data_IF_882131122036
#
_entry.id   IF_882131122036
#
_cell.length_a   1.000
_cell.length_b   1.000
_cell.length_c   1.000
_cell.angle_alpha   90.00
_cell.angle_beta   90.00
_cell.angle_gamma   90.00
#
_symmetry.space_group_name_H-M   'P 1'
#
loop_
_entity.id
_entity.type
_entity.pdbx_description
1 polymer ?
#
# COMPACT_ATOMS: atom_id res chain seq x y z
N UNK A 1 42.23 -85.37 -78.27
CA UNK A 1 42.95 -86.31 -78.90
C UNK A 1 42.54 -87.53 -78.50
N UNK A 2 42.61 -88.75 -78.92
CA UNK A 2 42.23 -90.26 -78.98
C UNK A 2 40.92 -90.36 -78.03
N UNK A 3 40.52 -91.69 -78.57
CA UNK A 3 40.08 -92.63 -79.47
C UNK A 3 39.01 -93.06 -79.46
N UNK A 4 38.48 -93.90 -80.66
CA UNK A 4 39.12 -94.35 -81.73
C UNK A 4 38.29 -94.61 -82.81
N UNK A 5 38.28 -95.19 -83.33
CA UNK A 5 37.03 -95.80 -84.27
C UNK A 5 36.89 -97.00 -84.82
N UNK A 6 35.68 -97.58 -85.71
CA UNK A 6 35.31 -98.92 -86.32
C UNK A 6 33.74 -99.39 -85.84
N UNK A 7 33.34 -100.73 -86.25
CA UNK A 7 32.88 -100.55 -88.18
C UNK A 7 32.35 -102.21 -88.24
N UNK A 8 31.15 -102.10 -89.02
CA UNK A 8 30.59 -103.14 -89.65
C UNK A 8 30.66 -104.72 -89.47
N UNK A 9 29.50 -104.57 -89.37
CA UNK A 9 28.71 -106.16 -89.93
C UNK A 9 29.23 -107.57 -89.50
N UNK A 10 28.08 -108.37 -90.45
CA UNK A 10 27.94 -110.16 -90.26
C UNK A 10 27.12 -110.17 -88.17
N UNK A 11 26.14 -111.20 -89.18
CA UNK A 11 25.90 -112.21 -89.92
C UNK A 11 24.59 -111.97 -89.62
N UNK A 12 24.06 -112.62 -91.09
CA UNK A 12 22.52 -112.81 -91.69
C UNK A 12 22.31 -114.35 -90.89
N UNK A 13 21.23 -114.74 -89.98
CA UNK A 13 20.65 -115.92 -90.20
C UNK A 13 19.04 -116.10 -90.52
N UNK A 14 18.92 -116.96 -91.26
CA UNK A 14 17.43 -116.61 -92.01
C UNK A 14 16.30 -117.79 -91.93
N UNK A 15 14.75 -117.68 -91.31
CA UNK A 15 13.77 -118.45 -91.83
C UNK A 15 12.91 -118.04 -91.30
N UNK A 16 11.52 -117.35 -91.45
CA UNK A 16 10.27 -118.18 -91.73
C UNK A 16 9.71 -118.49 -90.87
N UNK A 17 8.16 -118.70 -90.60
CA UNK A 17 7.30 -117.82 -91.37
C UNK A 17 6.09 -117.68 -90.68
N UNK A 18 5.25 -116.56 -91.01
CA UNK A 18 4.12 -116.69 -90.89
C UNK A 18 3.47 -115.59 -90.85
N UNK A 19 2.24 -115.48 -91.67
CA UNK A 19 1.34 -113.66 -92.22
C UNK A 19 0.26 -113.41 -91.33
N UNK A 20 0.31 -112.80 -90.19
CA UNK A 20 -1.28 -111.80 -90.15
C UNK A 20 -0.94 -110.20 -89.73
N UNK A 21 -1.77 -110.13 -90.10
CA UNK A 21 -2.33 -108.17 -90.12
C UNK A 21 -3.81 -108.47 -89.47
N UNK A 22 -4.14 -107.92 -88.06
CA UNK A 22 -4.31 -106.60 -88.43
C UNK A 22 -4.17 -106.12 -86.50
N UNK A 23 -4.20 -104.75 -87.23
CA UNK A 23 -3.82 -104.12 -86.08
C UNK A 23 -4.85 -104.24 -84.93
N UNK A 24 -3.69 -104.80 -83.55
CA UNK A 24 -3.92 -104.72 -82.35
C UNK A 24 -3.49 -103.18 -81.25
N UNK A 25 -4.10 -102.34 -81.50
CA UNK A 25 -3.84 -101.07 -80.28
C UNK A 25 -4.12 -102.43 -78.91
N UNK A 26 -3.15 -102.13 -78.03
CA UNK A 26 -3.12 -102.76 -76.80
C UNK A 26 -4.24 -102.26 -76.07
N UNK A 27 -5.24 -102.67 -75.61
CA UNK A 27 -6.72 -102.72 -74.75
C UNK A 27 -5.43 -102.54 -73.17
N UNK A 28 -6.00 -101.21 -72.87
CA UNK A 28 -4.96 -101.27 -71.31
C UNK A 28 -6.24 -101.36 -70.51
N UNK A 29 -5.45 -102.39 -69.60
CA UNK A 29 -7.01 -103.24 -69.14
C UNK A 29 -7.41 -102.11 -67.85
N UNK A 30 -8.82 -102.31 -67.67
CA UNK A 30 -9.65 -101.63 -66.65
C UNK A 30 -9.18 -101.16 -65.48
N UNK A 31 -9.22 -99.56 -65.19
CA UNK A 31 -8.46 -99.18 -63.45
C UNK A 31 -7.44 -98.75 -63.57
N UNK A 32 -6.74 -99.27 -65.27
CA UNK A 32 -4.99 -98.26 -65.06
C UNK A 32 -5.19 -97.21 -65.00
N UNK A 33 -4.55 -96.48 -64.23
CA UNK A 33 -4.19 -95.22 -64.08
C UNK A 33 -3.59 -94.89 -65.53
N UNK A 34 -4.11 -93.68 -66.44
CA UNK A 34 -3.65 -92.92 -67.72
C UNK A 34 -2.84 -91.31 -67.21
N UNK A 35 -3.17 -91.11 -66.32
CA UNK A 35 -2.48 -89.92 -65.51
C UNK A 35 -3.14 -89.33 -64.42
N UNK A 36 -1.95 -89.47 -63.34
CA UNK A 36 -2.59 -88.52 -62.10
C UNK A 36 -3.04 -87.23 -62.42
N UNK A 37 -4.33 -86.93 -61.76
CA UNK A 37 -4.48 -85.39 -61.58
C UNK A 37 -4.39 -84.82 -59.81
N UNK A 38 -4.88 -84.13 -59.41
CA UNK A 38 -4.16 -83.51 -58.26
C UNK A 38 -6.15 -83.58 -56.75
N UNK A 39 -7.26 -83.91 -57.80
CA UNK A 39 -8.11 -84.34 -57.28
C UNK A 39 -8.74 -85.45 -57.92
N UNK A 40 -8.08 -86.73 -58.38
CA UNK A 40 -8.26 -87.67 -58.91
C UNK A 40 -7.18 -88.63 -59.61
N UNK A 41 -7.51 -89.23 -60.89
CA UNK A 41 -6.61 -90.30 -61.15
C UNK A 41 -7.77 -90.28 -62.96
N UNK A 42 -6.99 -90.35 -63.91
CA UNK A 42 -7.33 -90.50 -65.42
C UNK A 42 -7.21 -92.09 -65.33
N UNK A 43 -8.35 -92.93 -65.79
CA UNK A 43 -8.01 -94.36 -65.82
C UNK A 43 -8.98 -94.85 -66.86
N UNK A 44 -8.50 -95.81 -67.42
CA UNK A 44 -9.10 -96.55 -68.43
C UNK A 44 -10.65 -97.24 -67.82
N UNK A 45 -11.84 -97.05 -68.44
CA UNK A 45 -12.71 -97.73 -69.01
C UNK A 45 -12.83 -99.20 -69.35
N UNK A 46 -14.16 -99.58 -69.43
CA UNK A 46 -14.24 -101.12 -69.73
C UNK A 46 -14.34 -101.35 -71.22
N UNK A 47 -13.85 -100.24 -71.98
CA UNK A 47 -13.52 -99.96 -73.26
C UNK A 47 -12.01 -99.31 -73.63
N UNK A 48 -11.05 -99.03 -72.71
CA UNK A 48 -9.65 -98.68 -73.05
C UNK A 48 -9.96 -96.87 -72.97
N UNK A 49 -11.44 -96.53 -72.67
CA UNK A 49 -10.96 -95.19 -72.89
C UNK A 49 -10.84 -94.51 -71.39
N UNK A 50 -9.78 -93.30 -71.02
CA UNK A 50 -9.45 -92.74 -69.97
C UNK A 50 -10.44 -91.71 -69.58
N UNK A 51 -10.93 -92.06 -68.68
CA UNK A 51 -12.09 -90.82 -68.20
C UNK A 51 -11.57 -90.54 -66.56
N UNK A 52 -12.39 -89.58 -66.33
CA UNK A 52 -11.63 -88.40 -65.35
C UNK A 52 -12.35 -89.25 -63.49
N UNK A 53 -11.86 -89.79 -62.75
CA UNK A 53 -12.64 -90.03 -61.71
C UNK A 53 -11.64 -89.25 -60.57
N UNK A 54 -13.25 -88.74 -60.16
CA UNK A 54 -12.45 -87.48 -58.98
C UNK A 54 -12.22 -88.64 -57.69
N UNK A 55 -11.55 -87.64 -56.79
CA UNK A 55 -11.23 -88.17 -55.44
C UNK A 55 -12.22 -87.89 -54.45
N UNK A 56 -12.66 -88.89 -53.39
CA UNK A 56 -13.58 -88.32 -52.39
C UNK A 56 -13.39 -86.55 -51.68
N UNK A 57 -15.00 -86.31 -51.91
CA UNK A 57 -15.15 -85.09 -50.79
C UNK A 57 -14.21 -84.85 -49.79
N UNK A 58 -13.63 -83.66 -49.85
CA UNK A 58 -12.66 -83.31 -48.21
C UNK A 58 -10.87 -83.59 -48.31
N UNK A 59 -11.00 -84.52 -49.44
CA UNK A 59 -9.53 -85.58 -50.05
C UNK A 59 -8.62 -84.26 -50.02
N UNK A 60 -7.53 -83.45 -49.01
CA UNK A 60 -6.87 -82.75 -49.43
C UNK A 60 -5.85 -82.86 -50.54
N UNK A 61 -5.69 -81.76 -51.45
CA UNK A 61 -5.30 -81.92 -52.90
C UNK A 61 -4.05 -81.22 -52.96
N UNK A 62 -4.22 -79.84 -52.15
CA UNK A 62 -3.08 -79.05 -51.39
C UNK A 62 -2.89 -78.39 -50.40
N UNK A 63 -2.09 -78.45 -49.61
CA UNK A 63 -1.50 -77.98 -48.01
C UNK A 63 -1.64 -76.81 -47.90
N UNK A 64 -1.70 -76.30 -47.16
CA UNK A 64 -1.34 -74.90 -46.51
C UNK A 64 -0.28 -74.21 -47.03
N UNK A 65 0.29 -73.15 -47.58
CA UNK A 65 1.31 -72.83 -48.01
C UNK A 65 1.61 -71.12 -48.18
N UNK A 66 1.00 -70.53 -46.81
CA UNK A 66 0.85 -69.10 -46.69
C UNK A 66 0.36 -68.86 -45.44
N UNK A 67 0.07 -67.67 -44.60
CA UNK A 67 -0.51 -67.06 -43.76
C UNK A 67 -2.11 -66.93 -44.06
N UNK A 68 -2.58 -66.24 -45.58
CA UNK A 68 -3.77 -66.58 -45.84
C UNK A 68 -4.20 -67.13 -46.56
N UNK A 69 -3.24 -68.49 -46.55
CA UNK A 69 -3.90 -70.00 -47.27
C UNK A 69 -4.89 -71.06 -46.69
N UNK A 70 -5.56 -71.60 -47.35
CA UNK A 70 -6.15 -72.95 -46.33
C UNK A 70 -5.34 -73.96 -47.13
N UNK A 71 -5.94 -75.70 -46.73
CA UNK A 71 -5.78 -76.76 -47.40
C UNK A 71 -7.07 -76.56 -48.46
N UNK A 72 -6.62 -76.48 -49.86
CA UNK A 72 -7.33 -76.97 -50.63
C UNK A 72 -8.27 -78.29 -50.50
N UNK A 73 -9.27 -78.72 -50.65
CA UNK A 73 -9.78 -79.81 -50.83
C UNK A 73 -10.67 -79.82 -52.13
N UNK A 74 -10.79 -81.22 -52.22
CA UNK A 74 -11.49 -81.63 -53.35
C UNK A 74 -12.84 -82.00 -53.11
N UNK A 75 -14.00 -81.38 -53.91
CA UNK A 75 -15.65 -80.97 -54.10
C UNK A 75 -16.46 -82.60 -54.12
N UNK A 76 -15.60 -83.80 -54.45
CA UNK A 76 -15.66 -84.93 -55.23
C UNK A 76 -16.55 -84.66 -56.34
N UNK A 77 -16.39 -83.67 -57.44
CA UNK A 77 -16.55 -83.83 -58.72
C UNK A 77 -15.69 -83.15 -59.56
N UNK A 78 -14.45 -82.22 -59.27
CA UNK A 78 -13.75 -82.12 -59.85
C UNK A 78 -12.31 -82.70 -59.72
N UNK A 79 -11.43 -83.04 -60.96
CA UNK A 79 -10.31 -83.72 -60.39
C UNK A 79 -9.15 -82.86 -60.84
N UNK A 80 -9.58 -81.44 -60.74
CA UNK A 80 -8.91 -80.37 -60.74
C UNK A 80 -8.46 -79.97 -59.14
N UNK A 81 -7.61 -79.84 -57.51
CA UNK A 81 -7.80 -79.17 -57.24
C UNK A 81 -8.54 -77.52 -57.04
N UNK A 82 -9.03 -77.27 -55.81
CA UNK A 82 -9.47 -75.65 -56.49
C UNK A 82 -8.69 -74.73 -55.92
N UNK A 83 -8.51 -73.67 -55.70
CA UNK A 83 -7.59 -72.50 -55.14
C UNK A 83 -8.11 -72.15 -54.13
N UNK A 84 -7.89 -72.15 -53.00
CA UNK A 84 -9.17 -71.59 -51.34
C UNK A 84 -8.17 -70.89 -50.47
N UNK A 85 -8.41 -69.76 -50.51
CA UNK A 85 -7.71 -69.00 -49.92
C UNK A 85 -8.56 -68.20 -48.13
N UNK A 86 -8.01 -68.25 -47.31
CA UNK A 86 -8.59 -67.56 -46.19
C UNK A 86 -9.26 -66.48 -46.36
N UNK A 87 -10.09 -66.43 -45.63
CA UNK A 87 -11.48 -65.34 -45.73
C UNK A 87 -11.19 -63.81 -46.58
N UNK A 88 -11.83 -62.91 -46.81
CA UNK A 88 -11.58 -61.54 -46.40
C UNK A 88 -11.58 -60.99 -45.09
N UNK A 89 -10.85 -60.28 -44.58
CA UNK A 89 -10.60 -59.59 -43.26
C UNK A 89 -10.30 -60.99 -42.32
N UNK A 90 -9.58 -62.21 -42.75
CA UNK A 90 -9.12 -62.78 -41.47
C UNK A 90 -7.66 -62.54 -41.19
N UNK A 91 -7.39 -62.23 -40.04
CA UNK A 91 -6.23 -61.52 -39.58
C UNK A 91 -5.04 -62.94 -39.31
N UNK A 92 -3.99 -62.06 -40.53
CA UNK A 92 -3.12 -62.64 -40.56
C UNK A 92 -1.56 -62.91 -40.42
N UNK A 93 -1.23 -61.56 -39.62
CA UNK A 93 -0.63 -60.95 -39.04
C UNK A 93 -1.83 -59.93 -37.70
N UNK A 94 -1.59 -60.59 -36.43
CA UNK A 94 -1.80 -59.35 -35.20
C UNK A 94 -1.54 -58.45 -35.03
N UNK A 95 -1.57 -57.50 -34.72
CA UNK A 95 -0.43 -56.27 -34.27
C UNK A 95 0.27 -56.59 -33.19
N UNK A 96 1.88 -56.59 -33.50
CA UNK A 96 2.54 -56.53 -32.60
C UNK A 96 2.81 -55.56 -31.26
N UNK A 97 2.13 -54.28 -31.60
CA UNK A 97 2.80 -53.77 -30.34
C UNK A 97 0.73 -52.22 -30.63
N UNK A 98 1.27 -50.94 -30.04
CA UNK A 98 0.09 -49.76 -30.42
C UNK A 98 0.57 -49.28 -31.54
N UNK A 99 1.27 -48.82 -32.41
CA UNK A 99 2.18 -48.17 -33.53
C UNK A 99 1.75 -49.44 -34.91
N UNK A 100 1.30 -50.32 -34.44
CA UNK A 100 0.57 -51.31 -35.32
C UNK A 100 -0.32 -51.42 -36.11
N UNK A 101 -0.65 -51.93 -37.19
CA UNK A 101 -1.63 -52.25 -38.05
C UNK A 101 -1.80 -54.10 -38.10
N UNK A 102 -3.01 -54.78 -38.17
CA UNK A 102 -3.40 -55.73 -37.93
C UNK A 102 -3.42 -55.95 -39.45
N UNK A 103 -3.02 -56.51 -40.14
CA UNK A 103 -3.26 -57.13 -41.43
C UNK A 103 -3.88 -58.38 -41.57
N UNK A 104 -4.57 -58.24 -42.23
CA UNK A 104 -5.68 -59.47 -42.91
C UNK A 104 -5.72 -59.63 -44.63
N UNK A 105 -6.03 -60.63 -44.41
CA UNK A 105 -6.14 -61.47 -45.90
C UNK A 105 -7.44 -60.70 -46.79
N UNK A 106 -6.72 -60.99 -47.87
CA UNK A 106 -8.18 -59.80 -48.85
C UNK A 106 -8.57 -61.25 -49.71
N UNK A 107 -8.88 -62.36 -49.41
CA UNK A 107 -9.87 -63.66 -49.96
C UNK A 107 -9.34 -64.12 -51.08
N UNK A 108 -8.07 -63.32 -51.53
CA UNK A 108 -7.74 -63.96 -53.29
C UNK A 108 -5.74 -64.15 -53.77
N UNK A 109 -5.56 -64.45 -52.11
CA UNK A 109 -3.81 -64.65 -52.17
C UNK A 109 -3.69 -65.72 -50.95
N UNK A 110 -2.75 -66.42 -51.17
CA UNK A 110 -2.09 -67.28 -49.67
C UNK A 110 -1.44 -66.09 -48.78
N UNK A 111 -0.36 -65.12 -49.86
CA UNK A 111 0.57 -64.28 -48.88
C UNK A 111 -0.38 -63.40 -48.14
N UNK A 112 -0.06 -63.25 -46.64
CA UNK A 112 -0.47 -62.42 -46.03
C UNK A 112 -0.12 -60.42 -46.28
N UNK A 113 -0.23 -59.49 -46.78
CA UNK A 113 -0.45 -58.34 -46.87
C UNK A 113 1.35 -58.50 -46.21
N UNK A 114 1.77 -57.05 -46.58
CA UNK A 114 3.48 -56.81 -46.16
C UNK A 114 2.75 -55.79 -44.73
N UNK A 115 3.68 -56.16 -43.82
CA UNK A 115 4.03 -55.24 -42.32
C UNK A 115 3.48 -54.11 -42.39
N UNK A 116 2.66 -53.17 -42.10
CA UNK A 116 2.03 -51.79 -42.04
C UNK A 116 1.94 -51.25 -40.54
N UNK A 117 2.84 -50.08 -40.39
CA UNK A 117 3.22 -49.40 -39.41
C UNK A 117 1.59 -48.13 -39.73
N UNK A 118 1.34 -47.88 -38.33
CA UNK A 118 0.70 -46.51 -38.07
C UNK A 118 1.31 -45.34 -38.24
N UNK A 119 0.90 -43.87 -39.09
CA UNK A 119 1.48 -43.08 -39.37
C UNK A 119 2.11 -42.64 -38.57
N UNK A 120 3.55 -41.49 -38.47
CA UNK A 120 3.92 -40.29 -37.45
C UNK A 120 2.91 -39.66 -36.82
N UNK A 121 1.55 -39.56 -37.34
CA UNK A 121 1.13 -38.32 -36.72
C UNK A 121 -0.44 -39.97 -35.72
N UNK A 122 -0.11 -40.74 -35.33
CA UNK A 122 -0.60 -41.60 -34.52
C UNK A 122 -0.02 -41.60 -33.24
N UNK A 123 -1.17 -40.94 -32.21
CA UNK A 123 -0.27 -41.27 -30.68
C UNK A 123 -0.55 -42.58 -30.17
N UNK A 124 0.53 -43.03 -29.51
CA UNK A 124 0.80 -44.18 -29.12
C UNK A 124 0.37 -44.39 -27.14
N UNK A 125 0.94 -42.96 -27.04
CA UNK A 125 0.68 -42.43 -25.26
C UNK A 125 0.01 -41.46 -25.71
N UNK A 126 -0.83 -41.54 -24.55
CA UNK A 126 -1.39 -39.72 -24.59
C UNK A 126 -0.67 -39.37 -23.33
N UNK A 127 -0.50 -37.76 -23.37
CA UNK A 127 -0.46 -37.21 -22.20
C UNK A 127 -0.98 -37.55 -20.58
N UNK A 128 0.02 -38.16 -19.71
CA UNK A 128 -0.53 -38.03 -18.58
C UNK A 128 -0.74 -36.73 -17.61
N UNK A 129 -0.68 -35.75 -18.40
CA UNK A 129 -0.69 -34.35 -17.33
C UNK A 129 -0.47 -33.64 -18.33
N UNK A 130 -1.12 -31.90 -17.74
CA UNK A 130 -0.40 -30.61 -18.43
C UNK A 130 0.92 -30.36 -18.96
N UNK A 131 1.59 -31.02 -18.13
CA UNK A 131 3.50 -30.78 -18.00
C UNK A 131 3.92 -32.43 -19.29
N UNK A 132 3.13 -33.13 -19.99
CA UNK A 132 3.47 -34.26 -20.01
C UNK A 132 3.36 -33.64 -21.94
N UNK A 133 4.01 -34.54 -22.96
CA UNK A 133 3.90 -34.69 -24.28
C UNK A 133 3.16 -35.78 -24.71
N UNK A 134 2.54 -36.29 -25.65
CA UNK A 134 2.23 -37.62 -26.16
C UNK A 134 3.07 -37.50 -26.91
N UNK A 135 3.77 -38.70 -27.07
CA UNK A 135 4.05 -39.84 -27.87
C UNK A 135 3.53 -40.34 -29.11
N UNK A 136 4.06 -39.74 -30.22
CA UNK A 136 3.49 -40.92 -31.99
C UNK A 136 4.49 -41.58 -32.24
N UNK A 137 3.69 -42.35 -32.89
CA UNK A 137 4.27 -43.34 -33.78
C UNK A 137 5.42 -43.37 -34.42
N UNK A 138 6.80 -44.05 -34.83
CA UNK A 138 7.47 -44.05 -36.20
C UNK A 138 6.97 -44.11 -37.37
N UNK A 139 6.15 -44.59 -37.86
CA UNK A 139 5.87 -44.82 -39.13
C UNK A 139 6.84 -46.04 -39.45
N UNK A 140 7.39 -46.87 -38.38
CA UNK A 140 8.40 -47.36 -39.05
C UNK A 140 8.50 -48.50 -37.93
N UNK A 141 8.14 -48.51 -37.29
CA UNK A 141 7.83 -50.24 -36.22
C UNK A 141 6.78 -50.06 -35.66
N UNK A 142 6.15 -51.31 -35.01
CA UNK A 142 4.83 -51.57 -34.19
C UNK A 142 5.10 -51.15 -32.81
N UNK A 143 6.65 -50.78 -32.28
CA UNK A 143 6.60 -49.96 -30.89
C UNK A 143 6.37 -48.15 -30.65
N UNK A 144 5.52 -48.29 -29.55
CA UNK A 144 5.62 -47.05 -29.56
C UNK A 144 6.99 -46.50 -28.97
N UNK A 145 7.27 -44.96 -29.32
CA UNK A 145 9.26 -44.33 -28.51
C UNK A 145 9.12 -44.57 -27.31
N UNK A 146 9.88 -45.22 -26.30
CA UNK A 146 10.42 -45.62 -25.37
C UNK A 146 10.65 -44.71 -24.29
N UNK A 147 11.02 -43.37 -24.58
CA UNK A 147 11.15 -41.89 -24.51
C UNK A 147 9.55 -41.30 -24.11
N UNK A 148 9.78 -41.42 -22.55
CA UNK A 148 8.59 -40.58 -21.97
C UNK A 148 8.84 -39.10 -22.02
N UNK A 149 8.55 -38.27 -22.61
CA UNK A 149 8.40 -36.89 -23.03
C UNK A 149 7.59 -35.87 -22.06
N UNK A 150 8.69 -34.79 -21.48
CA UNK A 150 7.79 -33.92 -20.63
C UNK A 150 8.22 -32.73 -21.34
N UNK A 151 7.14 -31.59 -21.21
CA UNK A 151 7.12 -30.45 -21.45
C UNK A 151 8.43 -29.58 -21.09
N UNK A 152 9.25 -28.55 -21.52
CA UNK A 152 10.26 -27.84 -21.13
C UNK A 152 10.24 -27.78 -20.21
N UNK A 153 11.38 -27.70 -19.21
CA UNK A 153 11.41 -26.33 -17.73
C UNK A 153 11.00 -25.09 -18.10
N UNK A 154 10.07 -24.34 -17.30
CA UNK A 154 9.54 -23.24 -17.57
C UNK A 154 8.42 -23.08 -18.55
N UNK A 155 7.90 -23.83 -19.04
CA UNK A 155 6.57 -24.10 -20.06
C UNK A 155 5.26 -23.86 -19.00
N UNK A 156 4.35 -22.38 -19.02
CA UNK A 156 3.57 -22.37 -18.39
C UNK A 156 2.21 -23.31 -18.37
N UNK A 157 2.06 -23.86 -17.09
CA UNK A 157 0.90 -25.57 -17.22
C UNK A 157 -0.32 -24.90 -16.48
N UNK A 158 -0.66 -23.49 -15.79
CA UNK A 158 -1.51 -22.70 -15.62
C UNK A 158 -1.26 -21.63 -15.69
N UNK A 159 -1.91 -20.79 -16.48
CA UNK A 159 -2.13 -19.48 -15.98
C UNK A 159 -2.31 -18.46 -14.79
N UNK A 160 -1.70 -17.28 -14.45
CA UNK A 160 -2.00 -16.78 -13.82
C UNK A 160 -3.35 -16.08 -12.84
N UNK A 161 -4.48 -16.14 -12.67
CA UNK A 161 -5.60 -15.94 -12.28
C UNK A 161 -5.61 -14.51 -12.03
N UNK A 162 -4.88 -14.05 -11.47
CA UNK A 162 -4.84 -12.26 -11.02
C UNK A 162 -3.07 -11.75 -10.75
N UNK A 163 -3.23 -10.69 -10.32
CA UNK A 163 -2.08 -9.99 -9.74
C UNK A 163 -1.32 -10.65 -8.27
N UNK A 164 -2.47 -11.43 -7.73
CA UNK A 164 -1.88 -12.42 -6.68
C UNK A 164 -1.67 -13.73 -6.38
N UNK A 165 -1.48 -14.26 -8.20
CA UNK A 165 -1.21 -15.38 -8.40
C UNK A 165 -0.11 -15.33 -9.02
N UNK A 166 0.66 -16.62 -8.92
CA UNK A 166 1.82 -17.65 -10.16
C UNK A 166 0.97 -17.95 -10.89
N UNK A 167 2.13 -18.10 -11.66
CA UNK A 167 1.89 -18.78 -12.96
C UNK A 167 2.55 -20.18 -12.72
N UNK A 168 2.14 -21.38 -12.48
CA UNK A 168 2.75 -22.49 -12.58
C UNK A 168 3.45 -22.76 -13.81
N UNK A 169 4.50 -23.21 -13.31
CA UNK A 169 5.95 -23.63 -14.87
C UNK A 169 5.79 -25.30 -14.65
N UNK A 170 6.06 -25.83 -15.79
CA UNK A 170 6.17 -27.49 -15.87
C UNK A 170 7.57 -27.22 -15.14
N UNK A 171 8.45 -28.25 -14.64
CA UNK A 171 9.98 -28.49 -14.17
C UNK A 171 10.96 -29.33 -15.19
N UNK A 172 10.12 -29.97 -16.02
CA UNK A 172 10.77 -30.65 -17.05
C UNK A 172 11.15 -31.86 -16.61
N UNK A 173 10.34 -32.51 -15.83
CA UNK A 173 10.44 -33.90 -15.41
C UNK A 173 8.94 -34.91 -14.74
N UNK A 174 8.11 -33.95 -14.08
CA UNK A 174 6.63 -34.33 -14.07
C UNK A 174 5.60 -34.60 -15.14
N UNK A 175 4.83 -34.80 -15.02
CA UNK A 175 3.91 -35.13 -16.09
C UNK A 175 2.51 -33.53 -15.87
N UNK A 176 2.70 -33.78 -14.32
CA UNK A 176 1.84 -32.93 -13.60
C UNK A 176 1.99 -31.26 -13.55
N UNK A 177 1.32 -30.69 -13.62
CA UNK A 177 1.75 -28.95 -13.12
C UNK A 177 2.06 -29.45 -11.71
N UNK A 178 2.89 -27.84 -10.37
CA UNK A 178 2.75 -27.77 -9.89
C UNK A 178 1.25 -27.77 -9.02
N UNK A 179 1.16 -27.80 -7.47
CA UNK A 179 0.11 -26.88 -7.21
C UNK A 179 -0.20 -25.48 -7.30
N UNK A 180 -1.14 -25.23 -7.27
CA UNK A 180 -1.61 -23.80 -7.06
C UNK A 180 -0.66 -23.21 -5.87
N UNK A 181 0.14 -21.81 -6.44
CA UNK A 181 1.01 -21.28 -5.65
C UNK A 181 0.29 -19.36 -5.80
N UNK A 182 0.04 -19.00 -4.24
CA UNK A 182 -0.29 -17.70 -4.34
C UNK A 182 0.79 -17.01 -4.32
N UNK A 183 0.45 -15.38 -4.78
CA UNK A 183 1.42 -14.49 -4.10
C UNK A 183 1.77 -13.87 -2.78
N UNK A 184 3.07 -14.33 -2.10
CA UNK A 184 3.09 -14.14 -0.29
C UNK A 184 2.59 -12.79 0.02
N UNK A 185 2.16 -13.16 1.38
CA UNK A 185 1.18 -12.17 2.47
C UNK A 185 2.19 -10.87 2.41
N UNK A 186 1.81 -9.60 1.65
CA UNK A 186 2.59 -8.28 1.32
C UNK A 186 3.31 -7.99 0.34
N UNK A 187 2.97 -8.99 -0.69
CA UNK A 187 3.61 -8.86 -2.08
C UNK A 187 2.39 -7.77 -3.08
N UNK A 188 3.24 -6.51 -3.56
CA UNK A 188 2.38 -4.82 -4.12
C UNK A 188 1.99 -5.69 -5.11
N UNK A 189 0.76 -5.61 -5.20
CA UNK A 189 0.39 -6.23 -6.53
C UNK A 189 -0.13 -5.23 -7.58
N UNK A 190 -0.47 -4.07 -6.79
CA UNK A 190 -0.85 -2.13 -7.64
C UNK A 190 -0.14 -1.51 -6.36
N UNK A 191 1.00 -0.87 -6.79
CA UNK A 191 1.82 0.52 -6.30
C UNK A 191 0.75 1.66 -6.48
N UNK A 192 1.08 2.11 -5.42
CA UNK A 192 0.41 3.49 -4.81
C UNK A 192 0.83 4.48 -6.45
N UNK A 193 -0.32 4.98 -6.73
CA UNK A 193 0.33 6.02 -7.61
C UNK A 193 0.12 7.53 -7.90
N UNK A 194 -0.16 8.03 -6.04
CA UNK A 194 0.08 9.13 -5.49
C UNK A 194 -0.34 9.16 -3.85
N UNK A 195 -0.26 10.61 -3.64
CA UNK A 195 -0.28 10.86 -2.14
C UNK A 195 -1.79 10.38 -1.02
N UNK A 196 -2.32 10.07 -2.32
CA UNK A 196 -3.64 9.91 -1.75
C UNK A 196 -3.93 8.63 -2.04
N UNK A 197 -3.44 7.61 -2.80
CA UNK A 197 -3.75 5.93 -2.90
C UNK A 197 -2.86 4.97 -2.31
N UNK A 198 -3.49 4.48 -1.68
CA UNK A 198 -2.95 3.14 -1.26
C UNK A 198 -2.02 2.04 -2.11
N UNK A 199 -1.32 1.16 -1.56
CA UNK A 199 -0.65 0.43 -2.16
C UNK A 199 -1.49 -1.01 -1.64
N UNK A 200 -2.01 -1.83 -2.58
CA UNK A 200 -2.62 -3.20 -2.40
C UNK A 200 -1.74 -4.51 -2.44
N UNK A 201 -1.52 -4.71 -1.33
CA UNK A 201 -1.05 -6.19 -1.32
C UNK A 201 -1.68 -6.96 -0.89
N UNK A 202 -1.02 -8.09 -1.08
CA UNK A 202 -1.35 -9.69 -1.47
C UNK A 202 -2.04 -10.06 -0.01
N UNK A 203 -3.06 -10.96 0.23
CA UNK A 203 -3.17 -11.36 1.42
C UNK A 203 -2.43 -12.69 1.64
N UNK A 204 -1.83 -13.53 0.56
CA UNK A 204 -1.18 -14.71 0.65
C UNK A 204 -1.92 -15.53 0.17
N UNK A 205 -3.52 -15.98 0.13
CA UNK A 205 -4.43 -16.66 -0.01
C UNK A 205 -5.00 -16.35 -1.30
N UNK A 206 -5.13 -15.38 -1.74
CA UNK A 206 -6.22 -15.39 -2.77
C UNK A 206 -5.83 -14.14 -4.10
N UNK A 207 -5.95 -15.19 -5.24
CA UNK A 207 -5.28 -14.82 -6.84
C UNK A 207 -5.57 -13.08 -6.85
N UNK A 208 -6.45 -12.57 -6.78
CA UNK A 208 -6.82 -11.30 -6.68
C UNK A 208 -6.20 -10.32 -6.09
N UNK A 209 -5.64 -9.28 -7.04
CA UNK A 209 -5.37 -8.05 -6.40
C UNK A 209 -6.52 -7.53 -5.85
N UNK A 210 -6.90 -7.05 -3.84
CA UNK A 210 -7.51 -6.24 -3.65
C UNK A 210 -8.31 -4.92 -4.53
N UNK A 211 -9.32 -4.95 -4.59
CA UNK A 211 -9.96 -3.06 -4.63
C UNK A 211 -9.02 -2.40 -4.33
N UNK A 212 -9.22 -1.45 -5.80
CA UNK A 212 -8.39 -0.17 -5.15
C UNK A 212 -8.74 0.66 -4.16
N UNK A 213 -8.04 1.23 -2.91
CA UNK A 213 -8.33 1.95 -1.92
C UNK A 213 -8.10 3.49 -2.04
N UNK A 214 -8.47 4.48 -1.78
CA UNK A 214 -8.10 5.84 -1.65
C UNK A 214 -7.83 6.16 0.19
N UNK A 215 -6.83 6.91 0.58
CA UNK A 215 -6.66 7.28 1.52
C UNK A 215 -8.10 8.08 2.40
N UNK A 216 -8.62 8.45 3.25
CA UNK A 216 -9.30 8.89 4.15
C UNK A 216 -9.28 10.43 3.89
N UNK A 217 -10.28 11.29 3.87
CA UNK A 217 -10.17 12.93 3.74
C UNK A 217 -9.24 13.19 4.87
N UNK A 218 -9.32 12.98 6.02
CA UNK A 218 -8.59 13.01 6.84
C UNK A 218 -7.45 13.09 6.89
N UNK A 219 -6.65 12.42 5.78
CA UNK A 219 -4.98 12.18 5.70
C UNK A 219 -5.05 13.17 4.78
N UNK A 220 -3.67 14.76 5.59
CA UNK A 220 -3.18 15.11 5.28
C UNK A 220 -1.95 15.00 4.35
N UNK A 221 -1.97 15.50 3.09
CA UNK A 221 -1.03 14.65 1.46
C UNK A 221 -0.15 15.96 1.46
N UNK A 222 -0.55 17.34 1.38
CA UNK A 222 0.22 18.14 1.89
C UNK A 222 0.35 18.68 3.20
N UNK A 223 1.41 18.64 3.57
CA UNK A 223 1.49 20.14 5.11
C UNK A 223 1.63 21.13 5.01
N UNK A 224 1.16 22.05 5.45
CA UNK A 224 1.13 23.49 4.67
C UNK A 224 2.51 24.32 5.49
N UNK A 225 3.46 24.83 4.27
CA UNK A 225 4.75 25.20 3.77
C UNK A 225 4.65 26.59 4.81
N UNK A 226 3.72 27.32 5.34
CA UNK A 226 3.65 28.40 6.24
C UNK A 226 2.45 29.00 6.67
N UNK A 227 2.69 30.14 7.46
CA UNK A 227 1.18 30.41 8.23
C UNK A 227 0.25 30.58 7.61
N UNK A 228 0.39 31.13 5.95
CA UNK A 228 -0.56 31.45 4.55
C UNK A 228 -0.86 30.84 3.71
N UNK A 229 -0.62 29.57 4.03
CA UNK A 229 -0.62 28.14 3.12
C UNK A 229 -1.58 27.29 4.17
N UNK A 230 -2.63 26.53 3.00
CA UNK A 230 -3.30 25.40 3.54
C UNK A 230 -2.90 24.31 3.88
N UNK A 231 -3.25 23.06 4.05
CA UNK A 231 -2.91 21.94 4.39
C UNK A 231 -3.68 21.44 3.92
N UNK A 232 -2.95 20.71 2.17
CA UNK A 232 -4.46 19.75 1.44
C UNK A 232 -4.39 18.09 2.22
N UNK A 233 -5.84 18.18 2.30
CA UNK A 233 -6.02 16.39 2.80
C UNK A 233 -6.57 15.81 1.37
N UNK A 234 -6.64 14.64 1.25
CA UNK A 234 -7.60 13.95 0.58
C UNK A 234 -8.63 14.03 0.15
N UNK A 235 -8.97 13.51 -0.78
CA UNK A 235 -10.18 13.40 -1.28
C UNK A 235 -11.23 12.60 -0.69
N UNK A 236 -10.56 11.61 0.08
CA UNK A 236 -11.27 10.82 0.59
C UNK A 236 -12.55 9.76 -0.32
N UNK A 237 -12.31 9.09 -1.63
CA UNK A 237 -12.15 8.14 -2.15
C UNK A 237 -12.25 8.61 -3.91
N UNK A 238 -11.99 10.15 -4.19
CA UNK A 238 -11.98 9.90 -5.49
C UNK A 238 -11.06 10.35 -6.41
N UNK A 239 -9.71 10.46 -6.01
CA UNK A 239 -8.20 10.88 -6.32
C UNK A 239 -7.48 10.13 -5.95
N UNK A 240 -5.99 9.43 -6.58
CA UNK A 240 -4.81 9.23 -5.88
C UNK A 240 -3.93 10.37 -5.95
N UNK A 241 -4.59 11.77 -6.70
CA UNK A 241 -3.06 12.83 -5.98
C UNK A 241 -3.83 13.67 -5.28
N UNK A 242 -3.02 13.92 -4.32
CA UNK A 242 -3.30 15.24 -3.62
C UNK A 242 -3.84 16.35 -4.12
N UNK A 243 -4.56 17.17 -3.66
CA UNK A 243 -5.21 18.44 -4.34
C UNK A 243 -4.24 19.27 -5.04
N UNK A 244 -4.61 20.24 -5.68
CA UNK A 244 -3.49 21.58 -6.01
C UNK A 244 -3.55 22.22 -4.90
N UNK A 245 -2.01 23.17 -4.48
CA UNK A 245 -1.88 23.70 -3.38
C UNK A 245 -2.73 24.88 -3.52
N UNK A 246 -3.37 25.22 -2.18
CA UNK A 246 -4.09 26.37 -1.87
C UNK A 246 -3.68 27.43 -0.62
N UNK A 247 -3.45 28.57 -0.75
CA UNK A 247 -3.14 29.16 0.06
C UNK A 247 -3.99 29.74 0.55
N UNK A 248 -3.83 29.81 1.99
CA UNK A 248 -5.17 30.71 2.78
C UNK A 248 -5.09 32.13 1.84
N UNK A 249 -6.96 31.97 1.70
CA UNK A 249 -7.06 33.54 1.35
C UNK A 249 -7.08 34.71 1.53
N UNK A 250 -7.01 35.70 0.70
CA UNK A 250 -6.43 37.48 1.20
C UNK A 250 -7.10 37.85 1.98
N UNK A 251 -6.75 38.37 3.06
CA UNK A 251 -7.25 38.77 4.12
C UNK A 251 -7.41 37.65 5.38
N UNK A 252 -7.06 36.94 5.37
CA UNK A 252 -6.74 35.46 6.10
C UNK A 252 -6.08 36.13 7.28
N UNK A 253 -5.88 36.19 8.66
CA UNK A 253 -5.11 36.59 9.54
C UNK A 253 -3.95 35.31 10.11
N UNK A 254 -2.65 35.46 9.68
CA UNK A 254 -1.31 34.69 9.91
C UNK A 254 -0.87 35.09 10.87
N UNK A 255 -1.06 36.49 11.77
CA UNK A 255 -0.68 36.65 12.77
C UNK A 255 -1.50 37.93 13.54
N UNK A 256 -2.05 37.73 14.58
CA UNK A 256 -3.02 38.22 15.13
C UNK A 256 -2.06 39.28 15.84
N UNK A 257 -2.59 40.64 16.07
CA UNK A 257 -2.01 41.68 17.21
C UNK A 257 -1.68 40.87 18.35
N UNK A 258 -0.69 41.29 19.01
CA UNK A 258 -0.19 41.20 20.01
C UNK A 258 -0.77 42.43 20.93
N UNK A 259 -0.59 43.34 20.69
CA UNK A 259 -1.12 44.80 21.03
C UNK A 259 -1.98 45.76 20.71
N UNK A 260 -2.63 46.67 21.57
CA UNK A 260 -3.23 48.20 20.80
C UNK A 260 -2.61 48.32 19.70
N UNK A 261 -0.80 48.51 19.88
CA UNK A 261 -0.22 49.33 18.45
C UNK A 261 0.51 48.47 17.77
N UNK A 262 0.12 46.88 17.81
CA UNK A 262 0.89 46.36 16.68
C UNK A 262 -0.88 45.86 15.81
N UNK A 263 -0.25 45.97 14.09
CA UNK A 263 -0.67 45.31 13.47
C UNK A 263 -1.55 43.81 13.25
N UNK A 264 -2.38 43.53 12.53
CA UNK A 264 -2.56 42.00 12.56
C UNK A 264 -2.51 41.52 10.94
N UNK A 265 -1.59 40.66 10.56
CA UNK A 265 -0.93 40.72 9.45
C UNK A 265 -2.25 39.47 9.19
N UNK A 266 -2.53 39.99 7.61
CA UNK A 266 -3.33 38.76 6.67
C UNK A 266 -2.06 38.42 5.81
N UNK A 267 -2.85 37.35 5.31
CA UNK A 267 -2.18 36.12 3.85
C UNK A 267 -2.70 37.69 2.44
N UNK A 268 -1.99 37.39 1.29
CA UNK A 268 -1.87 37.98 0.24
C UNK A 268 -2.81 37.03 -0.89
N UNK A 269 -2.98 35.80 -0.44
CA UNK A 269 -3.31 35.15 -1.11
C UNK A 269 -2.35 34.51 -2.21
N UNK A 270 -1.32 35.43 -2.14
CA UNK A 270 -0.04 34.65 -3.16
C UNK A 270 1.30 34.94 -2.49
N UNK A 271 1.18 34.56 -1.08
CA UNK A 271 2.04 34.12 -0.61
C UNK A 271 2.25 32.64 0.53
N UNK A 272 3.02 31.98 0.78
CA UNK A 272 2.50 30.70 2.00
C UNK A 272 3.06 31.38 3.18
N UNK A 273 4.20 32.40 3.38
CA UNK A 273 4.65 33.20 4.71
C UNK A 273 3.63 34.64 4.39
N UNK A 274 3.72 34.12 6.03
CA UNK A 274 2.90 35.81 6.30
C UNK A 274 3.86 37.29 6.31
N UNK A 275 3.64 38.18 6.15
CA UNK A 275 4.16 39.29 5.66
C UNK A 275 4.89 39.86 7.28
N UNK A 276 5.90 40.06 7.12
CA UNK A 276 6.77 40.77 8.42
C UNK A 276 5.90 42.06 8.97
N UNK A 277 6.89 41.80 10.11
CA UNK A 277 5.95 42.19 11.65
C UNK A 277 5.42 43.79 11.37
N UNK A 278 4.53 44.18 11.05
CA UNK A 278 3.61 45.48 11.15
C UNK A 278 2.98 46.29 12.23
N UNK A 279 3.81 47.02 13.01
CA UNK A 279 3.40 48.25 13.80
C UNK A 279 2.79 49.18 13.80
N UNK A 280 1.56 49.71 13.94
CA UNK A 280 0.59 50.67 13.99
C UNK A 280 1.85 52.09 14.19
N UNK A 281 1.67 53.26 13.24
CA UNK A 281 2.79 54.36 13.14
C UNK A 281 2.37 54.93 14.66
N UNK A 282 3.65 55.78 14.90
CA UNK A 282 4.41 56.30 15.43
C UNK A 282 3.10 57.66 16.10
N UNK A 283 2.60 57.75 17.01
CA UNK A 283 1.39 58.64 17.06
C UNK A 283 -0.06 58.46 17.24
N UNK A 284 -0.03 57.01 16.63
CA UNK A 284 -1.64 56.84 16.52
C UNK A 284 -1.97 56.54 17.91
N UNK A 285 -3.45 56.51 18.03
CA UNK A 285 -3.69 56.63 19.40
C UNK A 285 -4.43 55.17 19.76
N UNK A 286 -3.62 54.76 21.13
CA UNK A 286 -4.38 53.57 22.24
C UNK A 286 -4.54 53.70 23.03
N UNK A 287 -5.44 52.48 23.57
CA UNK A 287 -5.52 52.64 24.65
C UNK A 287 -4.57 51.76 25.22
N UNK A 288 -4.13 51.64 26.76
CA UNK A 288 -3.26 50.56 27.34
C UNK A 288 -3.90 49.60 27.64
N UNK A 289 -3.40 48.50 27.98
CA UNK A 289 -3.49 47.63 28.26
C UNK A 289 -4.15 47.73 30.13
N UNK A 290 -3.69 48.44 30.89
CA UNK A 290 -3.98 48.76 32.44
C UNK A 290 -5.29 49.79 31.86
N UNK A 291 -6.15 48.80 32.40
CA UNK A 291 -7.24 49.50 32.75
C UNK A 291 -7.66 50.82 33.66
N UNK A 292 -6.52 51.37 34.33
CA UNK A 292 -6.22 52.51 35.20
C UNK A 292 -5.84 53.30 34.59
N UNK A 293 -5.41 53.34 33.15
CA UNK A 293 -4.97 54.54 31.69
C UNK A 293 -5.64 54.47 30.59
N UNK A 294 -6.10 55.58 30.18
CA UNK A 294 -6.65 55.92 29.25
C UNK A 294 -6.72 56.68 27.99
N UNK A 295 -6.90 56.22 27.02
CA UNK A 295 -5.52 56.40 25.70
C UNK A 295 -4.54 56.28 26.02
N UNK A 296 -3.97 56.94 24.99
CA UNK A 296 -2.12 56.74 24.78
C UNK A 296 -1.78 56.56 23.84
N UNK A 297 -0.15 57.04 22.81
CA UNK A 297 0.02 56.99 21.83
C UNK A 297 1.00 56.21 21.20
N UNK A 298 1.19 55.29 20.43
CA UNK A 298 2.15 53.78 19.80
C UNK A 298 3.53 54.96 19.96
N UNK A 299 4.30 54.49 20.34
CA UNK A 299 5.77 54.27 19.63
C UNK A 299 6.79 53.10 19.77
N UNK A 300 7.22 52.56 18.52
CA UNK A 300 7.47 51.42 18.63
C UNK A 300 6.55 49.90 18.47
N UNK A 301 5.59 50.39 18.56
CA UNK A 301 5.14 49.17 18.78
C UNK A 301 3.73 48.61 19.78
N UNK A 302 4.54 49.92 21.10
CA UNK A 302 4.04 50.01 22.48
C UNK A 302 3.41 51.03 22.30
N UNK A 303 2.33 50.79 23.43
CA UNK A 303 1.74 51.95 23.33
C UNK A 303 2.14 52.52 25.06
N UNK A 304 2.23 53.84 25.14
CA UNK A 304 3.29 54.97 25.78
C UNK A 304 1.51 56.19 26.17
N UNK A 305 1.94 56.91 27.52
CA UNK A 305 1.40 58.13 27.63
C UNK A 305 0.10 57.13 28.00
N UNK A 306 -0.97 58.16 28.29
CA UNK A 306 -1.89 58.13 28.51
C UNK A 306 -2.74 58.98 29.98
N UNK A 307 -3.95 59.38 30.19
CA UNK A 307 -3.96 59.98 31.35
C UNK A 307 -5.01 58.54 32.50
N UNK A 308 -4.63 59.03 34.08
CA UNK A 308 -4.52 57.94 34.77
C UNK A 308 -6.38 58.24 35.17
N UNK A 309 -6.92 57.35 35.34
CA UNK A 309 -8.33 57.29 35.44
C UNK A 309 -8.87 57.60 36.55
N UNK A 310 -7.64 57.44 37.69
CA UNK A 310 -8.10 57.68 39.15
C UNK A 310 -7.54 58.85 39.30
N UNK A 311 -7.78 59.71 40.12
CA UNK A 311 -7.00 60.79 40.49
C UNK A 311 -7.12 61.26 42.23
N UNK A 312 -5.98 61.55 42.93
CA UNK A 312 -5.77 61.50 44.37
C UNK A 312 -5.79 63.09 44.68
N UNK A 313 -6.85 63.17 45.93
CA UNK A 313 -7.12 64.71 46.47
C UNK A 313 -7.25 64.73 47.82
N UNK A 314 -6.03 65.03 48.31
CA UNK A 314 -5.03 65.85 47.78
C UNK A 314 -3.87 64.57 47.12
N UNK A 315 -3.05 65.55 45.90
CA UNK A 315 -2.04 64.70 45.15
C UNK A 315 -1.12 64.46 45.95
N UNK A 316 -0.55 65.43 47.72
CA UNK A 316 0.08 65.23 48.20
C UNK A 316 0.13 65.47 49.48
N UNK A 317 -0.50 64.26 50.58
CA UNK A 317 -0.82 64.55 51.97
C UNK A 317 -0.05 65.40 52.88
N UNK A 318 -0.13 65.91 53.84
CA UNK A 318 0.54 65.79 54.63
C UNK A 318 -0.31 65.49 56.15
N UNK A 319 0.34 64.69 57.04
CA UNK A 319 -0.52 64.10 58.22
C UNK A 319 0.18 64.53 59.34
N UNK A 320 -0.50 65.23 60.44
CA UNK A 320 -0.28 65.89 61.75
C UNK A 320 -0.21 64.80 62.60
N UNK A 321 0.78 64.82 63.12
CA UNK A 321 1.12 63.52 64.37
C UNK A 321 -0.70 63.84 65.12
N UNK A 322 -0.67 62.51 65.51
CA UNK A 322 -2.22 62.33 65.87
C UNK A 322 -3.40 62.10 65.28
N UNK A 323 -3.26 63.30 64.11
CA UNK A 323 -4.45 63.01 63.21
C UNK A 323 -4.24 61.65 62.15
N UNK A 324 -5.75 61.75 61.78
CA UNK A 324 -5.91 61.17 60.33
C UNK A 324 -6.13 62.14 59.26
N UNK A 325 -5.14 61.85 58.57
CA UNK A 325 -5.78 62.89 57.24
C UNK A 325 -6.41 62.25 56.20
N UNK A 326 -7.54 61.95 55.60
CA UNK A 326 -8.40 61.59 53.99
C UNK A 326 -7.60 62.15 52.82
N UNK A 327 -7.40 61.23 52.10
CA UNK A 327 -7.09 61.08 51.13
C UNK A 327 -8.32 60.42 50.14
N UNK A 328 -8.52 61.37 49.56
CA UNK A 328 -9.62 61.15 48.46
C UNK A 328 -9.30 60.33 46.61
N UNK A 329 -9.97 59.23 46.37
CA UNK A 329 -9.57 58.42 45.48
C UNK A 329 -10.87 58.42 44.72
N UNK A 330 -10.56 59.76 43.36
CA UNK A 330 -11.74 59.59 42.47
C UNK A 330 -11.85 59.43 40.82
N UNK A 331 -12.56 58.63 40.52
CA UNK A 331 -12.91 58.45 39.42
C UNK A 331 -12.79 59.42 38.22
N UNK A 332 -11.88 59.89 37.12
CA UNK A 332 -12.03 61.05 36.54
C UNK A 332 -12.65 60.37 35.07
N UNK A 333 -12.77 59.22 34.73
CA UNK A 333 -13.84 59.01 33.98
C UNK A 333 -13.60 58.90 32.34
N UNK A 334 -14.16 57.48 31.71
CA UNK A 334 -13.98 57.27 30.43
C UNK A 334 -14.71 56.27 30.03
N UNK A 335 -13.80 54.93 30.76
CA UNK A 335 -14.89 53.61 30.19
C UNK A 335 -15.69 53.35 31.33
N UNK A 336 -15.84 51.54 31.20
CA UNK A 336 -16.29 50.92 32.67
C UNK A 336 -15.97 51.08 33.71
N UNK A 337 -16.62 50.80 35.16
CA UNK A 337 -16.87 50.71 36.26
C UNK A 337 -15.79 50.09 36.80
N UNK A 338 -14.16 50.75 37.48
CA UNK A 338 -13.24 50.30 37.87
C UNK A 338 -13.71 49.86 39.38
N UNK A 339 -12.86 48.64 40.06
CA UNK A 339 -13.17 48.05 41.40
C UNK A 339 -11.97 47.60 41.66
N UNK A 340 -12.03 49.06 42.81
CA UNK A 340 -10.55 49.12 43.40
C UNK A 340 -10.84 47.76 44.76
N UNK A 341 -9.34 47.13 44.88
CA UNK A 341 -9.22 45.82 45.50
C UNK A 341 -8.84 45.98 46.72
N UNK A 342 -7.63 47.22 47.08
CA UNK A 342 -7.37 47.64 48.11
C UNK A 342 -6.62 48.60 48.31
N UNK A 343 -6.04 49.11 49.83
CA UNK A 343 -5.12 50.03 49.19
C UNK A 343 -3.64 49.70 50.36
N UNK A 344 -2.68 50.11 49.59
CA UNK A 344 -1.11 49.95 50.55
C UNK A 344 -0.35 50.74 50.79
N UNK A 345 0.86 50.66 52.10
CA UNK A 345 1.49 52.06 52.17
C UNK A 345 2.81 50.91 51.32
N UNK A 346 3.79 51.75 51.73
CA UNK A 346 5.26 51.50 51.03
C UNK A 346 6.58 51.64 52.24
N UNK A 347 5.99 52.09 53.22
CA UNK A 347 6.50 52.66 54.87
C UNK A 347 5.62 52.08 55.79
N UNK A 348 6.35 51.59 56.83
CA UNK A 348 5.71 50.97 58.35
C UNK A 348 5.49 52.31 59.81
N UNK A 349 5.78 53.81 58.71
CA UNK A 349 6.05 54.79 59.69
C UNK A 349 4.12 55.65 59.77
N UNK A 350 3.48 54.92 58.86
CA UNK A 350 2.24 55.08 58.55
C UNK A 350 1.16 54.03 58.96
N UNK A 351 -0.10 54.43 59.30
CA UNK A 351 -1.25 53.09 59.13
C UNK A 351 -2.46 53.79 58.38
N UNK A 352 -3.03 52.72 57.32
CA UNK A 352 -4.63 53.04 56.44
C UNK A 352 -5.22 52.75 57.86
N UNK A 353 -6.20 53.99 58.05
CA UNK A 353 -7.46 53.91 58.78
C UNK A 353 -8.62 54.10 57.96
N UNK A 354 -9.97 54.33 58.17
CA UNK A 354 -11.05 54.41 57.88
C UNK A 354 -11.20 53.93 56.47
N UNK A 355 -10.53 53.02 55.91
CA UNK A 355 -10.61 52.29 54.83
C UNK A 355 -11.67 51.72 54.31
N UNK A 356 -12.29 51.90 53.23
CA UNK A 356 -13.62 51.25 52.75
C UNK A 356 -13.89 50.10 52.69
N UNK A 357 -14.91 49.58 53.08
CA UNK A 357 -14.94 47.76 52.72
C UNK A 357 -14.96 47.25 51.20
N UNK A 358 -13.44 46.81 51.17
CA UNK A 358 -13.32 46.60 49.53
C UNK A 358 -14.04 44.94 49.41
N UNK A 359 -14.10 44.83 48.29
CA UNK A 359 -13.79 45.63 46.81
C UNK A 359 -14.72 47.04 46.75
N UNK A 360 -14.32 48.08 45.98
CA UNK A 360 -15.35 49.23 45.86
C UNK A 360 -15.54 49.23 44.46
N UNK A 361 -16.21 49.54 43.78
CA UNK A 361 -16.81 49.76 42.28
C UNK A 361 -17.09 50.85 42.68
N UNK A 362 -16.26 51.99 41.71
CA UNK A 362 -16.56 53.15 41.42
C UNK A 362 -17.05 53.51 39.70
N UNK A 363 -18.38 53.89 39.70
CA UNK A 363 -18.80 54.89 38.46
C UNK A 363 -17.86 55.92 37.85
N UNK A 364 -18.01 56.55 36.80
CA UNK A 364 -17.28 57.73 36.23
C UNK A 364 -17.89 58.84 37.65
N UNK A 365 -16.82 60.06 37.67
CA UNK A 365 -17.22 60.66 38.72
C UNK A 365 -17.13 60.28 39.99
N UNK A 366 -17.22 58.89 40.97
CA UNK A 366 -17.39 58.54 41.90
C UNK A 366 -15.75 58.81 42.46
N UNK A 367 -15.98 58.77 44.06
CA UNK A 367 -15.21 58.70 44.93
C UNK A 367 -15.11 57.57 46.07
N UNK A 368 -13.85 56.94 46.38
CA UNK A 368 -13.63 56.31 47.66
C UNK A 368 -12.61 57.44 48.70
N UNK A 369 -12.52 57.06 50.07
CA UNK A 369 -12.18 57.92 50.80
C UNK A 369 -10.95 56.64 51.56
N UNK A 370 -9.69 57.69 51.68
CA UNK A 370 -8.78 56.83 52.76
C UNK A 370 -8.45 57.24 54.29
N UNK A 371 -7.86 57.05 55.07
CA UNK A 371 -7.80 57.91 56.31
C UNK A 371 -5.91 57.23 56.09
N UNK A 372 -5.17 57.65 56.77
CA UNK A 372 -3.62 57.99 56.64
C UNK A 372 -3.39 58.51 58.05
N UNK A 373 -2.74 57.56 59.18
CA UNK A 373 -2.42 58.42 60.18
C UNK A 373 -0.77 58.17 60.14
N UNK A 374 -0.07 58.80 60.90
CA UNK A 374 1.82 58.27 61.33
C UNK A 374 1.42 57.38 62.65
N UNK A 375 2.06 56.81 62.63
CA UNK A 375 2.42 55.65 63.86
C UNK A 375 3.29 56.04 64.15
N UNK A 376 4.89 56.33 63.74
CA UNK A 376 6.14 56.89 64.49
C UNK A 376 6.05 57.87 65.32
N UNK A 377 6.48 57.47 66.07
CA UNK A 377 6.37 58.35 67.44
C UNK A 377 8.18 58.95 67.79
N UNK A 378 9.29 58.41 67.00
CA UNK A 378 10.59 58.78 66.67
C UNK A 378 10.39 60.19 66.33
N UNK A 379 10.98 61.67 66.87
CA UNK A 379 11.21 62.99 65.76
C UNK A 379 12.01 62.80 64.86
N UNK A 380 11.55 62.80 63.69
CA UNK A 380 12.00 63.22 62.61
C UNK A 380 10.50 63.54 61.56
N UNK A 381 11.32 63.41 60.23
CA UNK A 381 10.55 63.61 58.88
C UNK A 381 10.32 62.23 58.21
N UNK A 382 9.13 61.52 57.62
CA UNK A 382 8.23 60.43 57.05
C UNK A 382 8.32 60.76 55.79
N UNK A 383 8.10 60.11 54.64
CA UNK A 383 7.33 60.17 53.74
C UNK A 383 7.08 58.71 53.42
N UNK A 384 5.92 58.37 52.80
CA UNK A 384 5.47 56.89 52.73
C UNK A 384 4.51 57.32 51.00
N UNK A 385 3.95 56.28 49.96
CA UNK A 385 3.51 56.42 49.05
C UNK A 385 2.41 55.31 49.41
N UNK A 386 1.05 56.10 49.70
CA UNK A 386 -0.16 55.62 49.67
C UNK A 386 -0.93 54.73 48.16
N UNK A 387 -0.55 53.50 47.82
CA UNK A 387 -0.90 52.93 46.96
C UNK A 387 -2.03 52.20 46.75
N UNK A 388 -3.29 52.28 45.45
CA UNK A 388 -4.35 51.46 45.68
C UNK A 388 -4.28 50.34 44.35
N UNK A 389 -4.83 49.27 44.97
CA UNK A 389 -5.12 48.59 43.88
C UNK A 389 -6.07 48.38 43.47
N UNK A 390 -6.45 47.98 41.83
CA UNK A 390 -7.38 48.04 41.34
C UNK A 390 -7.43 46.76 40.13
N UNK A 391 -8.93 46.57 39.74
CA UNK A 391 -9.00 45.46 38.70
C UNK A 391 -8.27 45.31 37.41
N UNK A 392 -7.84 45.45 36.71
CA UNK A 392 -7.34 45.42 35.69
C UNK A 392 -5.93 46.57 35.23
N UNK A 393 -5.30 46.81 36.29
CA UNK A 393 -4.12 47.58 36.02
C UNK A 393 -3.08 46.93 37.40
N UNK A 394 -2.08 47.50 35.75
CA UNK A 394 -0.60 46.34 35.72
C UNK A 394 0.29 46.71 37.37
N UNK A 395 0.09 48.12 37.43
CA UNK A 395 0.96 48.65 39.24
C UNK A 395 0.01 49.57 39.58
N UNK A 396 0.15 49.38 41.00
CA UNK A 396 -1.09 50.68 41.72
C UNK A 396 -0.88 51.63 41.29
N UNK A 397 -1.69 52.55 41.35
CA UNK A 397 -1.79 53.74 41.46
C UNK A 397 -1.70 54.33 42.70
N UNK A 398 -0.28 55.90 42.73
CA UNK A 398 0.03 55.91 44.39
C UNK A 398 -0.04 57.85 44.41
N UNK A 399 0.09 58.02 45.44
CA UNK A 399 -0.33 59.40 45.97
C UNK A 399 0.66 59.43 46.99
N UNK A 400 1.68 60.41 47.32
CA UNK A 400 2.48 60.92 48.13
C UNK A 400 1.70 61.31 49.57
N UNK A 401 2.52 60.83 50.87
CA UNK A 401 2.15 61.01 52.30
C UNK A 401 3.49 61.21 53.00
N UNK A 402 3.05 62.43 53.58
CA UNK A 402 4.63 62.96 54.28
C UNK A 402 3.65 63.31 55.26
N UNK A 403 4.59 63.55 56.94
CA UNK A 403 4.47 63.71 58.42
C UNK A 403 6.10 64.39 58.98
N UNK A 404 5.75 65.21 59.70
CA UNK A 404 6.93 65.24 60.45
C UNK A 404 6.23 65.33 62.12
N UNK A 405 7.19 64.45 62.36
CA UNK A 405 6.98 64.29 64.40
C UNK A 405 8.14 64.86 65.05
N UNK A 406 7.35 65.97 65.53
CA UNK A 406 7.47 66.91 66.62
C UNK A 406 8.47 66.34 67.31
N UNK A 407 9.63 66.94 68.38
CA UNK A 407 10.24 66.28 69.89
C UNK A 407 9.08 66.74 70.96
N UNK A 408 8.76 65.89 71.77
CA UNK A 408 7.84 65.81 72.89
C UNK A 408 8.64 67.15 74.01
N UNK A 409 8.40 68.12 74.25
CA UNK A 409 8.39 69.20 75.00
C UNK A 409 8.40 68.43 76.19
N UNK A 410 9.70 68.37 77.19
CA UNK A 410 8.80 68.36 78.36
C UNK A 410 8.26 68.65 79.33
N UNK A 411 7.34 68.63 79.66
CA UNK A 411 5.79 69.35 80.67
C UNK A 411 6.46 69.45 81.78
N UNK A 412 6.46 70.69 82.22
CA UNK A 412 7.01 71.14 83.56
C UNK A 412 6.41 71.32 84.70
N UNK A 413 6.78 71.15 85.90
CA UNK A 413 5.51 70.84 87.09
C UNK A 413 5.22 72.13 87.53
N UNK A 414 3.76 72.15 87.73
CA UNK A 414 3.47 73.75 87.86
C UNK A 414 3.27 73.76 89.53
N UNK A 415 4.41 74.34 90.54
CA UNK A 415 4.29 74.45 92.10
C UNK A 415 3.95 76.35 91.79
N UNK A 416 3.29 76.56 92.33
CA UNK A 416 2.82 78.12 92.69
C UNK A 416 3.73 78.81 93.12
N UNK A 417 3.56 80.52 92.87
CA UNK A 417 4.29 81.69 93.76
C UNK A 417 4.29 82.25 92.54
N UNK A 418 3.45 83.58 92.46
CA UNK A 418 3.39 85.17 92.92
C UNK A 418 4.53 85.97 91.80
N UNK A 419 3.50 86.44 90.74
CA UNK A 419 4.00 87.94 90.79
C UNK A 419 5.07 88.46 90.35
N UNK A 420 5.79 89.00 89.14
CA UNK A 420 6.69 89.40 88.25
C UNK A 420 6.95 90.01 86.88
N UNK A 421 6.26 90.87 85.89
CA UNK A 421 6.51 90.93 84.55
C UNK A 421 6.44 92.46 84.27
N UNK A 422 6.91 93.07 83.13
CA UNK A 422 7.63 92.40 82.07
C UNK A 422 9.23 92.63 81.53
N UNK A 423 9.71 92.98 80.34
CA UNK A 423 9.36 93.17 79.15
C UNK A 423 10.21 92.04 78.22
N UNK A 424 10.30 92.03 76.60
CA UNK A 424 11.32 92.08 75.69
C UNK A 424 10.55 91.41 74.47
N UNK A 425 11.18 92.52 73.39
CA UNK A 425 10.58 91.57 71.84
C UNK A 425 11.73 91.29 71.11
N UNK A 426 10.88 89.87 70.82
CA UNK A 426 12.21 89.60 69.32
C UNK A 426 12.99 90.52 68.60
N UNK A 427 13.76 90.15 67.37
CA UNK A 427 13.40 89.32 66.23
C UNK A 427 14.40 88.15 65.81
N UNK A 428 14.05 87.07 64.59
CA UNK A 428 14.67 86.49 63.42
C UNK A 428 15.45 86.13 63.58
N UNK A 429 15.88 85.04 62.39
CA UNK A 429 16.81 84.40 61.65
C UNK A 429 16.35 84.13 60.35
N UNK A 430 16.79 83.80 59.16
CA UNK A 430 16.80 82.82 58.13
C UNK A 430 17.68 81.89 58.32
N UNK A 431 17.61 80.74 57.74
CA UNK A 431 18.61 79.93 56.93
C UNK A 431 18.10 79.02 55.83
N UNK A 432 19.33 78.92 54.53
CA UNK A 432 18.94 78.56 53.54
C UNK A 432 20.14 76.98 53.58
N UNK A 433 19.17 75.82 52.95
CA UNK A 433 19.99 74.89 51.82
C UNK A 433 19.40 74.61 51.09
N UNK A 434 20.09 74.67 49.77
CA UNK A 434 21.14 73.83 48.92
C UNK A 434 21.41 72.72 48.46
N UNK A 435 21.17 72.18 47.53
CA UNK A 435 20.72 71.18 47.21
C UNK A 435 22.13 70.41 46.10
N UNK A 436 22.34 69.34 46.03
CA UNK A 436 23.95 69.41 45.87
C UNK A 436 23.53 68.15 44.44
N UNK A 437 23.91 68.24 43.34
CA UNK A 437 23.83 66.78 42.52
C UNK A 437 24.53 66.11 42.86
N UNK A 438 24.47 64.83 42.33
CA UNK A 438 25.02 63.76 42.04
C UNK A 438 24.18 62.50 41.23
N UNK A 439 24.61 62.03 40.29
CA UNK A 439 23.73 61.05 39.47
C UNK A 439 24.93 59.70 39.27
N UNK A 440 24.81 58.51 39.24
CA UNK A 440 25.26 57.09 38.97
C UNK A 440 24.36 56.73 38.08
N UNK A 441 24.89 55.63 37.02
CA UNK A 441 25.05 54.47 36.23
C UNK A 441 25.06 53.25 36.72
N UNK A 442 24.44 52.88 36.72
CA UNK A 442 24.53 51.02 36.54
C UNK A 442 22.97 50.38 36.98
N UNK A 443 23.01 48.92 36.94
CA UNK A 443 23.51 48.13 35.36
C UNK A 443 22.73 47.13 35.21
N UNK A 444 22.77 46.68 33.83
CA UNK A 444 22.21 45.11 33.32
C UNK A 444 23.02 44.02 34.31
N UNK A 445 21.88 42.93 34.96
CA UNK A 445 22.31 42.04 35.32
C UNK A 445 21.39 40.42 34.05
N UNK A 446 22.55 40.17 33.87
CA UNK A 446 21.50 38.84 32.62
C UNK A 446 21.71 37.74 33.56
N UNK A 447 21.05 36.68 32.94
CA UNK A 447 20.69 35.45 33.67
C UNK A 447 20.90 34.71 32.28
N UNK A 448 22.15 33.55 32.39
CA UNK A 448 21.67 32.26 31.15
C UNK A 448 21.70 31.41 32.65
#
# INVERSE_FOLDING_TARGET
MRHWWMSRLMSIAALAVSLAVPGGAKAVPPGTVCSNQLCGQRCCDELGLCEDLPDPAGTVCRVQNGLCDVADTCDGVQVTCPQEYAAASTICRPAAGPCDVAETCNGTSAACPVDTFKPPTAVCRTAAGTCDEPEHCPGTSAACPPADVKKPSGTVCRDAAGGCDVAELCNGTGSSCPPDAKQGAGYVCRSSAGACDVEEVCDGDTAACPANVFEPATTVCRPAAGACDAAESCSGGASAQCPADQLLAAGAVCRGAANACDEAETCSGSSTECPADAVRADGTSCDSASACVSGGTCAGGVCFGGTPELTFSPAAAVVQPGTTTTVTVTRSGGGSELTLTGASLDSDAFELVDAPAWPVTLAAGQSATLGVRVVETTPGSYAAKVGVAASGCDEPLTADVSAEVAAAQPSGSGGGGGCGNPVGNGPAALAWFVSVVFGIRSLRRSRG
#
